data_IF_981104581553
#
_entry.id   IF_981104581553
#
_cell.length_a   1.000
_cell.length_b   1.000
_cell.length_c   1.000
_cell.angle_alpha   90.00
_cell.angle_beta   90.00
_cell.angle_gamma   90.00
#
_symmetry.space_group_name_H-M   'P 1'
#
loop_
_entity.id
_entity.type
_entity.pdbx_description
1 polymer ?
#
# COMPACT_ATOMS: atom_id res chain seq x y z
N UNK A 1 -5.72 26.82 -35.70
CA UNK A 1 -4.70 26.99 -34.26
C UNK A 1 -5.49 25.96 -33.32
N UNK A 2 -4.84 25.12 -33.38
CA UNK A 2 -4.74 23.88 -32.75
C UNK A 2 -4.18 22.36 -33.01
N UNK A 3 -3.58 22.61 -34.48
CA UNK A 3 -3.51 21.06 -35.21
C UNK A 3 -1.58 21.39 -34.60
N UNK A 4 -0.78 20.36 -34.06
CA UNK A 4 0.09 19.73 -33.92
C UNK A 4 1.12 19.65 -35.05
N UNK A 5 0.47 19.09 -36.46
CA UNK A 5 1.15 18.58 -37.82
C UNK A 5 -0.11 18.69 -38.74
N UNK A 6 0.52 18.98 -39.60
CA UNK A 6 -0.15 18.77 -41.11
C UNK A 6 0.33 18.25 -42.39
N UNK A 7 0.36 17.43 -42.78
CA UNK A 7 1.19 16.88 -44.07
C UNK A 7 0.71 16.86 -45.11
N UNK A 8 -0.67 17.22 -45.32
CA UNK A 8 -1.39 17.31 -46.35
C UNK A 8 -2.54 16.12 -46.71
N UNK A 9 -2.64 15.54 -46.00
CA UNK A 9 -3.57 14.63 -46.10
C UNK A 9 -4.17 13.22 -44.46
N UNK A 10 -4.69 12.74 -44.79
CA UNK A 10 -5.15 12.27 -43.85
C UNK A 10 -5.21 10.53 -44.06
N UNK A 11 -3.68 10.23 -43.78
CA UNK A 11 -3.42 9.34 -44.30
C UNK A 11 -2.53 8.72 -43.16
N UNK A 12 -2.64 7.92 -42.20
CA UNK A 12 -1.59 7.57 -40.95
C UNK A 12 -0.45 6.85 -41.41
N UNK A 13 0.50 6.97 -40.47
CA UNK A 13 1.96 6.35 -40.70
C UNK A 13 2.63 7.08 -41.89
N UNK A 14 2.89 8.26 -42.05
CA UNK A 14 3.32 9.09 -42.66
C UNK A 14 4.15 10.66 -41.89
N UNK A 15 3.94 10.64 -40.52
CA UNK A 15 4.37 11.83 -39.81
C UNK A 15 3.38 12.80 -39.40
N UNK A 16 1.97 12.29 -40.08
CA UNK A 16 1.03 13.03 -38.75
C UNK A 16 0.12 12.26 -39.03
N UNK A 17 -0.76 12.17 -38.28
CA UNK A 17 -2.33 10.91 -38.32
C UNK A 17 -3.02 11.93 -38.66
N UNK A 18 -4.74 11.22 -39.44
CA UNK A 18 -5.71 11.89 -39.91
C UNK A 18 -6.32 12.71 -38.65
N UNK A 19 -5.94 12.81 -37.30
CA UNK A 19 -6.41 13.92 -36.21
C UNK A 19 -5.20 14.78 -35.95
N UNK A 20 -4.21 15.19 -36.89
CA UNK A 20 -3.18 16.52 -36.98
C UNK A 20 -2.35 15.98 -35.46
N UNK A 21 -2.24 14.96 -35.06
CA UNK A 21 -0.87 14.64 -34.04
C UNK A 21 0.66 14.26 -34.59
N UNK A 22 1.29 14.36 -34.00
CA UNK A 22 2.72 13.73 -34.68
C UNK A 22 2.65 12.23 -34.05
N UNK A 23 2.66 11.86 -35.42
CA UNK A 23 3.23 10.38 -35.15
C UNK A 23 4.92 10.30 -34.96
N UNK A 24 4.92 9.78 -33.81
CA UNK A 24 6.68 9.48 -33.23
C UNK A 24 6.01 8.52 -31.72
N UNK A 25 7.21 7.85 -31.44
CA UNK A 25 7.65 6.95 -30.33
C UNK A 25 7.68 8.14 -29.13
N UNK A 26 7.44 7.25 -28.04
CA UNK A 26 6.77 8.02 -26.68
C UNK A 26 5.75 8.80 -26.58
N UNK A 27 4.32 8.79 -27.38
CA UNK A 27 3.74 9.98 -27.32
C UNK A 27 2.83 9.52 -26.22
N UNK A 28 2.39 7.95 -26.35
CA UNK A 28 1.70 6.97 -25.48
C UNK A 28 0.66 6.59 -26.18
N UNK A 29 0.40 6.77 -27.51
CA UNK A 29 -0.45 6.23 -28.62
C UNK A 29 0.41 5.56 -29.45
N UNK A 30 -0.12 3.88 -29.74
CA UNK A 30 1.02 3.02 -30.37
C UNK A 30 0.46 3.34 -31.35
N UNK A 31 1.44 3.62 -32.82
CA UNK A 31 1.26 4.01 -34.46
C UNK A 31 1.90 3.53 -35.02
N UNK A 32 1.16 2.89 -36.09
CA UNK A 32 2.28 2.56 -37.12
C UNK A 32 3.27 1.12 -37.20
N UNK A 33 4.56 1.50 -37.28
CA UNK A 33 5.86 0.59 -37.49
C UNK A 33 6.28 0.14 -35.86
N UNK A 34 5.06 0.94 -35.03
CA UNK A 34 5.04 0.87 -33.42
C UNK A 34 5.09 -0.72 -32.64
N UNK A 35 5.62 -1.39 -31.81
CA UNK A 35 5.25 -2.62 -31.39
C UNK A 35 4.80 -2.44 -30.24
N UNK A 36 5.85 -1.32 -29.53
CA UNK A 36 4.85 -0.35 -28.50
C UNK A 36 4.99 1.19 -27.91
N UNK A 37 4.34 1.79 -26.91
CA UNK A 37 4.27 2.97 -26.36
C UNK A 37 4.26 3.01 -25.39
N UNK A 38 5.14 3.65 -24.33
CA UNK A 38 4.87 3.56 -23.01
C UNK A 38 4.62 4.83 -22.72
N UNK A 39 4.85 6.11 -23.77
CA UNK A 39 4.21 7.58 -23.14
C UNK A 39 5.82 8.33 -23.06
N UNK A 40 7.36 7.76 -23.22
CA UNK A 40 8.63 8.17 -23.32
C UNK A 40 9.65 7.32 -24.16
N UNK A 41 11.07 8.21 -24.20
CA UNK A 41 11.67 7.37 -24.94
C UNK A 41 13.12 6.83 -24.13
N UNK A 42 12.72 6.38 -23.16
CA UNK A 42 13.66 5.56 -22.61
C UNK A 42 13.54 4.11 -22.39
N UNK A 43 14.88 3.85 -22.56
CA UNK A 43 14.94 2.36 -22.69
C UNK A 43 14.84 1.58 -21.25
N UNK A 44 14.37 0.12 -21.06
CA UNK A 44 14.77 -0.31 -20.56
C UNK A 44 13.72 -0.19 -19.07
N UNK A 45 12.14 0.10 -19.60
CA UNK A 45 10.96 0.39 -18.99
C UNK A 45 10.11 -0.64 -19.11
N UNK A 46 10.19 -1.52 -20.84
CA UNK A 46 9.67 -2.54 -21.52
C UNK A 46 8.96 -1.69 -22.73
N UNK A 47 9.55 -0.55 -23.26
CA UNK A 47 9.50 -0.15 -24.30
C UNK A 47 10.95 0.56 -24.87
N UNK A 48 11.43 0.07 -25.79
CA UNK A 48 12.58 0.80 -25.98
C UNK A 48 12.35 2.36 -26.57
N UNK A 49 13.11 2.89 -26.65
CA UNK A 49 13.29 4.68 -27.20
C UNK A 49 13.10 4.19 -28.89
N UNK A 50 13.16 3.18 -29.81
CA UNK A 50 12.58 3.24 -30.78
C UNK A 50 11.27 2.37 -30.90
N UNK A 51 10.47 2.42 -29.98
CA UNK A 51 8.91 1.76 -29.94
C UNK A 51 9.05 0.38 -30.29
N UNK A 52 10.16 -0.16 -29.83
CA UNK A 52 9.97 -1.82 -30.38
C UNK A 52 10.11 -2.44 -28.61
N UNK A 53 9.26 -3.44 -28.27
CA UNK A 53 9.60 -4.38 -27.25
C UNK A 53 10.67 -4.72 -27.05
N UNK A 54 11.12 -4.48 -25.83
CA UNK A 54 12.57 -4.96 -25.39
C UNK A 54 12.26 -6.12 -24.75
N UNK A 55 12.96 -6.98 -25.01
CA UNK A 55 13.48 -8.36 -24.78
C UNK A 55 13.33 -8.11 -22.94
N UNK A 56 12.32 -8.72 -21.90
CA UNK A 56 12.22 -9.22 -20.40
C UNK A 56 13.37 -8.75 -20.23
N UNK A 57 14.15 -7.88 -19.19
CA UNK A 57 15.12 -8.25 -18.78
C UNK A 57 15.15 -8.61 -17.28
N UNK A 58 14.88 -10.09 -17.17
CA UNK A 58 14.92 -9.82 -15.39
C UNK A 58 16.04 -9.22 -14.44
N UNK A 59 16.17 -8.67 -13.54
CA UNK A 59 16.42 -8.39 -12.85
C UNK A 59 17.04 -6.92 -12.91
N UNK A 60 16.27 -6.05 -13.57
CA UNK A 60 16.75 -4.58 -14.25
C UNK A 60 15.33 -4.03 -12.99
N UNK A 61 14.57 -4.41 -12.22
CA UNK A 61 14.38 -2.87 -11.35
C UNK A 61 12.72 -2.76 -11.68
N UNK A 62 12.50 -3.01 -12.59
CA UNK A 62 10.67 -3.20 -13.23
C UNK A 62 10.43 -4.52 -14.09
N UNK A 63 9.23 -4.59 -13.44
CA UNK A 63 7.99 -5.71 -13.76
C UNK A 63 7.87 -5.54 -15.55
N UNK A 64 7.86 -6.22 -16.03
CA UNK A 64 7.72 -5.98 -17.57
C UNK A 64 6.55 -6.81 -17.64
N UNK A 65 5.69 -6.90 -19.13
CA UNK A 65 4.45 -7.52 -19.54
C UNK A 65 4.71 -9.22 -19.67
N UNK A 66 5.08 -10.26 -18.79
CA UNK A 66 5.30 -11.40 -19.27
C UNK A 66 6.34 -11.59 -18.22
N UNK A 67 6.74 -11.08 -17.27
CA UNK A 67 7.01 -11.36 -16.01
C UNK A 67 6.10 -11.64 -14.29
N UNK A 68 6.26 -12.59 -14.14
CA UNK A 68 5.23 -12.98 -12.81
C UNK A 68 6.49 -12.14 -11.52
N UNK A 69 7.67 -11.91 -11.57
CA UNK A 69 8.18 -11.10 -11.03
C UNK A 69 9.59 -10.20 -11.66
N UNK A 70 10.21 -9.44 -10.97
CA UNK A 70 11.56 -8.72 -11.44
C UNK A 70 12.91 -9.04 -9.95
N UNK A 71 13.93 -9.36 -10.85
CA UNK A 71 14.60 -10.01 -9.45
C UNK A 71 16.11 -8.72 -9.40
N UNK A 72 15.44 -7.60 -9.87
CA UNK A 72 16.33 -6.38 -9.91
C UNK A 72 17.08 -6.36 -7.98
N UNK A 73 18.05 -6.00 -8.16
CA UNK A 73 18.56 -5.03 -6.82
C UNK A 73 17.98 -4.21 -6.39
N UNK A 74 16.73 -3.58 -6.48
CA UNK A 74 16.60 -2.80 -5.80
C UNK A 74 14.59 -3.09 -4.75
N UNK A 75 14.68 -4.89 -4.98
CA UNK A 75 13.44 -5.46 -4.69
C UNK A 75 13.57 -6.71 -4.07
N UNK A 76 15.46 -6.88 -3.42
CA UNK A 76 15.32 -7.95 -2.61
C UNK A 76 14.82 -8.27 -1.61
N UNK A 77 13.87 -6.87 -1.01
CA UNK A 77 12.92 -6.39 -0.32
C UNK A 77 11.42 -6.44 -0.12
N UNK A 78 11.06 -7.08 -1.94
CA UNK A 78 9.61 -7.30 -1.98
C UNK A 78 9.11 -8.60 -1.60
N UNK A 79 9.20 -8.76 -0.28
CA UNK A 79 8.37 -10.03 0.43
C UNK A 79 6.80 -9.57 0.08
N UNK A 80 6.31 -11.27 -0.40
CA UNK A 80 5.13 -10.98 -0.94
C UNK A 80 4.38 -10.98 0.90
N UNK A 81 3.60 -9.44 1.22
CA UNK A 81 3.11 -9.77 1.73
C UNK A 81 1.62 -9.75 1.29
N UNK A 82 1.03 -10.57 1.34
CA UNK A 82 -0.82 -10.82 0.82
C UNK A 82 -1.33 -10.22 2.10
N UNK A 83 -2.51 -9.29 1.55
CA UNK A 83 -3.81 -9.25 2.90
C UNK A 83 -5.53 -9.91 2.30
N UNK A 84 -5.44 -10.55 3.23
CA UNK A 84 -7.10 -11.20 2.69
C UNK A 84 -8.21 -10.53 3.73
N UNK A 85 -8.79 -10.47 3.16
CA UNK A 85 -10.47 -10.04 4.55
C UNK A 85 -11.53 -10.62 3.99
N UNK A 86 -12.17 -11.67 4.30
CA UNK A 86 -13.68 -12.51 3.20
C UNK A 86 -13.14 -12.68 2.18
N UNK A 87 -13.44 -12.18 1.07
CA UNK A 87 -13.22 -12.81 -0.38
C UNK A 87 -12.29 -12.39 -1.40
N UNK A 88 -11.97 -10.63 -0.45
CA UNK A 88 -11.12 -10.15 -0.78
C UNK A 88 -9.56 -10.81 -0.84
N UNK A 89 -9.04 -10.59 -1.27
CA UNK A 89 -7.36 -10.45 -1.88
C UNK A 89 -6.20 -9.68 -2.15
N UNK A 90 -5.36 -8.95 -1.84
CA UNK A 90 -4.31 -8.17 -2.20
C UNK A 90 -3.20 -7.97 -1.67
N UNK A 91 -2.00 -7.60 -2.85
CA UNK A 91 -0.61 -7.09 -2.58
C UNK A 91 -1.23 -5.70 -1.62
N UNK A 92 -0.34 -4.91 -0.54
CA UNK A 92 -0.65 -4.19 -0.04
C UNK A 92 0.51 -3.26 -0.33
N UNK A 93 0.19 -1.78 -0.56
CA UNK A 93 1.60 -0.67 -0.65
C UNK A 93 1.84 -0.24 1.13
N UNK A 94 2.70 -0.54 1.27
CA UNK A 94 3.00 -0.26 2.98
C UNK A 94 3.36 1.36 2.72
N UNK A 95 2.55 1.84 4.00
CA UNK A 95 2.87 3.93 3.93
C UNK A 95 4.50 3.80 4.78
N UNK A 96 5.28 4.43 3.54
CA UNK A 96 6.62 4.13 3.95
C UNK A 96 7.36 5.98 3.92
N UNK A 97 7.50 6.01 5.35
CA UNK A 97 8.70 7.56 5.63
C UNK A 97 9.88 6.82 5.87
N UNK A 98 10.75 8.20 5.93
CA UNK A 98 11.66 8.50 6.43
C UNK A 98 11.26 8.96 8.08
N UNK A 99 10.43 8.56 8.54
CA UNK A 99 9.71 8.48 10.03
C UNK A 99 9.86 7.52 11.02
N UNK A 100 10.29 7.42 12.01
CA UNK A 100 10.06 6.17 13.19
C UNK A 100 8.30 6.38 13.29
N UNK A 101 7.97 5.19 13.87
CA UNK A 101 6.47 4.59 13.43
C UNK A 101 5.61 5.42 14.51
N UNK A 102 6.39 5.80 15.69
CA UNK A 102 5.66 6.64 16.66
C UNK A 102 5.64 7.85 16.40
N UNK A 103 6.70 8.72 15.86
CA UNK A 103 5.93 9.98 15.30
C UNK A 103 5.32 10.20 14.01
N UNK A 104 5.57 9.14 13.44
CA UNK A 104 4.47 8.91 11.66
C UNK A 104 3.00 9.05 12.80
N UNK A 105 2.70 8.64 13.94
CA UNK A 105 1.65 8.45 14.54
C UNK A 105 1.28 9.89 14.96
N UNK A 106 1.84 10.68 15.45
CA UNK A 106 2.27 11.66 15.91
C UNK A 106 0.92 11.98 16.79
N UNK A 107 1.17 11.46 18.10
CA UNK A 107 0.55 11.42 18.86
C UNK A 107 0.17 12.62 20.04
N UNK A 108 -1.00 14.04 19.79
CA UNK A 108 -0.94 15.04 20.17
C UNK A 108 -2.29 15.50 20.27
N UNK A 109 -2.05 16.08 21.86
CA UNK A 109 -3.59 16.34 22.41
C UNK A 109 -5.01 14.94 22.13
N UNK A 110 -4.07 14.09 22.30
CA UNK A 110 -4.99 12.71 22.82
C UNK A 110 -5.55 12.60 21.28
N UNK A 111 -4.61 12.95 20.08
CA UNK A 111 -5.17 11.88 18.60
C UNK A 111 -4.27 11.63 18.12
N UNK A 112 -4.35 10.78 17.05
CA UNK A 112 -3.28 10.78 15.94
C UNK A 112 -3.18 11.83 15.02
N UNK A 113 -2.00 12.16 13.97
CA UNK A 113 -2.14 12.64 13.20
C UNK A 113 -1.42 12.09 11.81
N UNK A 114 -1.59 10.70 11.72
CA UNK A 114 -1.27 10.19 10.24
C UNK A 114 -1.64 10.79 9.21
N UNK A 115 -2.87 11.36 9.18
CA UNK A 115 -3.67 11.95 8.18
C UNK A 115 -4.50 11.26 7.50
N UNK A 116 -4.90 9.96 8.13
CA UNK A 116 -5.57 8.43 7.65
C UNK A 116 -6.29 8.91 8.83
N UNK A 117 -7.31 9.79 9.67
CA UNK A 117 -8.36 9.79 10.45
C UNK A 117 -9.60 10.57 9.61
N UNK A 118 -10.39 9.56 10.15
CA UNK A 118 -12.06 10.35 9.13
C UNK A 118 -13.20 9.60 10.30
N UNK A 119 -14.19 10.41 10.29
CA UNK A 119 -15.41 10.01 10.79
C UNK A 119 -15.60 8.57 10.94
N UNK A 120 -16.20 7.90 12.13
CA UNK A 120 -16.90 6.80 12.20
C UNK A 120 -16.02 5.41 11.02
N UNK A 121 -14.55 5.65 11.16
CA UNK A 121 -14.02 4.93 10.42
C UNK A 121 -12.77 3.91 10.98
N UNK A 122 -12.65 2.90 11.03
CA UNK A 122 -11.41 2.02 11.13
C UNK A 122 -10.42 2.18 10.28
N UNK A 123 -9.01 2.19 10.32
CA UNK A 123 -7.63 1.92 9.46
C UNK A 123 -7.00 1.27 10.27
N UNK A 124 -7.00 0.11 8.68
CA UNK A 124 -5.68 -0.41 9.37
C UNK A 124 -4.71 -0.37 8.36
N UNK A 125 -3.25 -0.98 8.31
CA UNK A 125 -2.17 -0.30 7.53
C UNK A 125 -0.89 -0.92 7.89
N UNK A 126 0.30 -1.08 6.85
CA UNK A 126 1.57 -1.53 7.21
C UNK A 126 2.16 -0.06 7.14
N UNK A 127 3.41 -0.52 7.71
CA UNK A 127 3.66 0.98 7.88
C UNK A 127 5.64 0.69 7.45
N UNK A 128 6.32 1.25 6.93
CA UNK A 128 7.77 0.93 6.54
C UNK A 128 8.35 2.44 7.05
N UNK A 129 9.20 2.20 8.20
CA UNK A 129 10.52 2.74 8.76
C UNK A 129 11.74 2.90 7.44
N UNK A 130 11.75 3.63 6.53
CA UNK A 130 12.89 4.00 5.22
C UNK A 130 14.31 3.56 6.20
N UNK A 131 14.35 4.35 7.04
CA UNK A 131 15.80 4.54 7.81
C UNK A 131 16.09 3.54 8.29
N UNK A 132 15.20 2.72 8.72
CA UNK A 132 15.44 1.22 9.37
C UNK A 132 14.88 -0.10 8.85
N UNK A 133 14.07 0.09 7.78
CA UNK A 133 13.22 -1.07 7.15
C UNK A 133 12.58 -1.63 8.02
N UNK A 134 12.30 -1.13 9.10
CA UNK A 134 11.39 -1.76 10.09
C UNK A 134 9.75 -1.86 9.84
N UNK A 135 9.10 -2.66 9.78
CA UNK A 135 7.87 -3.00 9.60
C UNK A 135 6.95 -2.69 10.92
N UNK A 136 5.84 -1.89 10.55
CA UNK A 136 4.73 -1.87 12.14
C UNK A 136 3.63 -1.96 11.37
N UNK A 137 2.24 -2.62 11.75
CA UNK A 137 0.95 -2.43 12.19
C UNK A 137 0.19 -1.71 12.80
N UNK A 138 -0.21 -0.41 12.02
CA UNK A 138 -1.03 0.63 12.34
C UNK A 138 -2.31 0.32 12.58
N UNK A 139 -3.07 0.66 13.66
CA UNK A 139 -4.37 0.77 13.83
C UNK A 139 -4.99 2.16 14.42
N UNK A 140 -5.52 2.55 13.42
CA UNK A 140 -6.40 4.11 13.77
C UNK A 140 -7.49 4.30 13.46
N UNK A 141 -8.23 4.84 14.46
CA UNK A 141 -9.75 4.85 14.88
C UNK A 141 -9.96 6.44 15.28
N UNK A 142 -11.42 6.72 14.14
CA UNK A 142 -12.28 8.17 14.09
C UNK A 142 -11.25 9.11 13.93
N UNK A 143 -11.36 10.52 14.46
CA UNK A 143 -10.99 11.52 13.49
C UNK A 143 -9.84 12.50 14.55
N UNK A 144 -9.41 12.96 14.02
CA UNK A 144 -8.50 14.22 14.45
C UNK A 144 -9.49 14.99 14.78
N UNK A 145 -9.55 15.02 16.17
CA UNK A 145 -9.98 16.26 17.39
C UNK A 145 -10.07 17.72 16.22
N UNK A 146 -8.79 18.18 16.49
CA UNK A 146 -8.19 19.33 16.10
C UNK A 146 -8.69 20.07 14.51
N UNK A 147 -8.82 19.21 14.00
CA UNK A 147 -9.23 19.29 12.52
C UNK A 147 -10.21 19.55 11.64
N UNK A 148 -11.32 19.10 12.88
CA UNK A 148 -12.74 18.56 11.78
C UNK A 148 -13.85 19.76 12.56
N UNK A 149 -13.77 20.03 13.54
CA UNK A 149 -15.07 20.51 14.38
C UNK A 149 -16.02 19.60 14.02
N UNK A 150 -16.24 18.19 13.82
CA UNK A 150 -17.40 17.72 13.62
C UNK A 150 -16.93 16.56 14.82
N UNK A 151 -18.53 16.06 15.18
CA UNK A 151 -18.05 15.27 16.52
C UNK A 151 -18.10 13.68 15.96
N UNK A 152 -17.00 13.00 16.76
CA UNK A 152 -17.62 11.74 16.62
C UNK A 152 -18.28 11.07 17.53
N UNK A 153 -19.35 10.24 17.17
CA UNK A 153 -19.69 9.13 17.89
C UNK A 153 -19.09 8.53 18.89
N UNK A 154 -19.35 7.82 20.27
CA UNK A 154 -18.92 7.23 20.94
C UNK A 154 -18.75 5.94 20.07
N UNK A 155 -17.47 5.57 20.08
CA UNK A 155 -17.17 4.42 19.13
C UNK A 155 -16.47 3.44 20.51
N UNK A 156 -16.40 2.25 20.08
CA UNK A 156 -15.77 1.01 20.53
C UNK A 156 -15.39 -0.07 19.75
N UNK A 157 -14.45 -0.43 19.96
CA UNK A 157 -13.39 -1.44 18.64
C UNK A 157 -12.67 -1.97 19.79
N UNK A 158 -12.66 -3.27 19.38
CA UNK A 158 -11.60 -4.36 19.95
C UNK A 158 -11.19 -5.16 18.78
N UNK A 159 -10.05 -5.51 18.93
CA UNK A 159 -9.42 -5.87 17.67
C UNK A 159 -8.03 -7.27 18.73
N UNK A 160 -8.31 -7.87 17.83
CA UNK A 160 -7.60 -9.02 18.71
C UNK A 160 -6.56 -9.58 17.62
N UNK A 161 -5.06 -9.66 17.92
CA UNK A 161 -4.10 -9.73 16.86
C UNK A 161 -3.56 -11.55 17.68
N UNK A 162 -3.64 -12.38 16.34
CA UNK A 162 -3.15 -13.50 16.48
C UNK A 162 -2.37 -14.00 15.88
N UNK A 163 -1.03 -14.95 15.82
CA UNK A 163 0.09 -15.60 15.60
C UNK A 163 0.81 -14.63 15.07
N UNK A 164 1.10 -13.05 15.70
CA UNK A 164 1.85 -12.34 15.49
C UNK A 164 2.93 -12.91 15.83
N UNK A 165 4.24 -13.00 15.26
CA UNK A 165 5.63 -12.95 15.36
C UNK A 165 6.76 -12.46 16.32
N UNK A 166 6.94 -13.61 16.39
CA UNK A 166 8.23 -13.09 17.87
C UNK A 166 9.08 -12.02 17.32
N UNK A 167 9.28 -11.27 18.56
CA UNK A 167 10.11 -9.73 18.30
C UNK A 167 9.15 -8.84 18.14
N UNK A 168 7.83 -8.79 17.60
CA UNK A 168 6.44 -7.77 17.93
C UNK A 168 6.33 -7.34 19.22
N UNK A 169 6.58 -6.24 19.24
CA UNK A 169 6.35 -5.18 20.24
C UNK A 169 5.05 -4.32 20.35
N UNK A 170 4.21 -3.67 21.15
CA UNK A 170 3.97 -2.69 21.33
C UNK A 170 4.40 -1.27 21.31
N UNK A 171 4.59 -0.34 20.57
CA UNK A 171 5.11 0.67 20.43
C UNK A 171 4.60 1.62 21.09
N UNK A 172 3.10 1.42 20.40
CA UNK A 172 2.24 3.20 21.33
C UNK A 172 1.28 2.22 21.39
N UNK A 173 0.75 2.91 22.22
CA UNK A 173 -1.31 2.64 22.90
C UNK A 173 -1.41 3.69 22.94
N UNK A 174 -2.28 4.30 22.34
CA UNK A 174 -2.95 5.68 22.36
C UNK A 174 -3.26 6.30 23.96
N UNK A 175 -4.11 5.50 24.37
CA UNK A 175 -3.95 5.37 25.75
C UNK A 175 -3.36 4.25 26.48
N UNK A 176 -2.85 4.36 27.72
CA UNK A 176 -1.97 3.05 28.15
C UNK A 176 -2.63 1.53 28.79
N UNK A 177 -1.77 0.76 28.14
CA UNK A 177 -2.32 -0.46 28.19
C UNK A 177 -3.85 -0.85 27.05
N UNK A 178 -4.58 0.08 26.27
CA UNK A 178 -5.71 -0.25 25.15
C UNK A 178 -4.92 -1.43 24.56
N UNK A 179 -4.27 -1.06 23.52
CA UNK A 179 -3.29 -2.28 23.11
C UNK A 179 -2.04 -2.38 23.88
N UNK A 180 -2.11 -4.53 24.38
CA UNK A 180 -1.43 -4.71 24.65
C UNK A 180 -0.84 -6.21 24.33
N UNK A 181 0.22 -6.91 24.68
CA UNK A 181 0.53 -7.93 24.48
C UNK A 181 -0.38 -8.96 26.06
N UNK A 182 -1.04 -9.78 24.94
CA UNK A 182 -2.00 -10.97 26.38
C UNK A 182 -1.42 -12.27 26.16
N UNK A 183 -0.10 -12.77 25.54
CA UNK A 183 0.15 -14.05 25.44
C UNK A 183 0.73 -14.11 24.66
N UNK A 184 1.63 -15.38 24.43
CA UNK A 184 2.55 -16.20 23.23
C UNK A 184 1.76 -15.84 21.19
N UNK A 185 2.20 -14.53 20.58
CA UNK A 185 1.87 -14.38 19.57
C UNK A 185 0.35 -13.79 19.71
N UNK A 186 0.04 -13.23 21.05
CA UNK A 186 -1.33 -13.04 21.53
C UNK A 186 -1.47 -11.56 21.13
N UNK A 187 -1.82 -10.33 20.92
CA UNK A 187 -2.07 -9.36 20.91
C UNK A 187 -3.50 -9.01 21.21
N UNK A 188 -3.95 -7.51 21.88
CA UNK A 188 -5.42 -7.24 21.97
C UNK A 188 -5.50 -5.75 22.12
N UNK A 189 -6.17 -5.13 21.44
CA UNK A 189 -6.84 -3.54 21.75
C UNK A 189 -8.15 -3.70 22.28
N UNK A 190 -8.14 -2.80 22.95
CA UNK A 190 -9.59 -2.65 23.33
C UNK A 190 -9.77 -0.98 23.21
N UNK A 191 -10.36 -0.57 21.78
CA UNK A 191 -10.19 1.39 22.08
C UNK A 191 -12.27 1.98 22.81
N UNK A 192 -12.24 2.50 23.26
CA UNK A 192 -12.91 3.19 23.47
C UNK A 192 -13.16 4.84 23.92
N UNK A 193 -13.38 5.43 22.32
CA UNK A 193 -13.18 6.94 22.15
C UNK A 193 -14.31 7.68 21.69
N UNK A 194 -14.50 9.19 22.24
CA UNK A 194 -15.28 10.12 21.37
C UNK A 194 -14.78 11.36 21.16
N UNK A 195 -15.40 12.12 20.07
CA UNK A 195 -14.49 12.95 19.95
C UNK A 195 -13.20 13.45 19.31
N UNK A 196 -12.58 11.93 19.13
CA UNK A 196 -10.78 11.95 18.55
C UNK A 196 -10.46 10.96 18.17
N UNK A 197 -9.31 11.01 17.83
CA UNK A 197 -9.03 9.29 17.61
C UNK A 197 -8.51 8.34 18.56
N UNK A 198 -8.29 7.04 18.41
CA UNK A 198 -7.47 6.07 19.21
C UNK A 198 -7.01 4.88 18.40
N UNK A 199 -6.13 4.07 18.90
CA UNK A 199 -5.59 3.47 18.21
C UNK A 199 -4.14 3.10 19.04
N UNK A 200 -3.38 1.98 18.15
CA UNK A 200 -1.65 1.99 18.43
C UNK A 200 -1.26 1.36 17.19
N UNK A 201 0.20 0.77 17.55
CA UNK A 201 0.89 0.26 16.89
C UNK A 201 1.78 -0.72 17.43
N UNK A 202 1.69 -2.16 16.57
CA UNK A 202 2.42 -3.03 16.55
C UNK A 202 3.88 -2.92 15.86
N UNK A 203 4.90 -3.34 16.04
CA UNK A 203 6.02 -2.88 15.77
C UNK A 203 7.05 -3.97 15.32
N UNK A 204 8.16 -4.12 14.67
CA UNK A 204 9.04 -5.16 14.85
C UNK A 204 8.50 -6.54 13.88
N UNK A 205 7.58 -6.29 12.51
CA UNK A 205 7.31 -7.52 11.90
C UNK A 205 8.86 -7.83 11.47
N UNK A 206 9.27 -9.08 11.10
CA UNK A 206 10.42 -9.22 10.06
C UNK A 206 9.83 -9.66 8.93
N UNK A 207 10.82 -8.72 8.10
CA UNK A 207 11.32 -9.09 6.77
C UNK A 207 12.36 -8.87 6.55
N UNK A 208 12.94 -10.35 5.65
CA UNK A 208 12.95 -10.88 5.28
C UNK A 208 11.68 -11.96 6.33
N UNK A 209 10.98 -13.14 6.06
CA UNK A 209 10.23 -13.83 7.29
C UNK A 209 8.75 -14.37 6.43
N UNK A 210 8.79 -15.27 7.27
CA UNK A 210 7.69 -16.64 6.89
C UNK A 210 6.58 -16.04 8.12
N UNK A 211 5.43 -15.89 7.83
CA UNK A 211 4.70 -15.43 9.30
C UNK A 211 3.01 -14.92 8.35
N UNK A 212 1.91 -15.26 9.53
CA UNK A 212 0.56 -15.01 9.24
C UNK A 212 -0.26 -14.19 10.23
N UNK A 213 -0.18 -13.19 10.35
CA UNK A 213 -1.19 -11.93 11.71
C UNK A 213 -2.61 -12.57 11.38
N UNK A 214 -3.05 -12.77 12.22
CA UNK A 214 -4.81 -12.48 11.44
C UNK A 214 -5.18 -11.10 12.91
N UNK A 215 -5.86 -10.36 12.45
CA UNK A 215 -6.83 -9.46 13.12
C UNK A 215 -7.98 -9.76 13.13
N UNK A 216 -8.82 -9.75 14.19
CA UNK A 216 -10.31 -9.85 14.54
C UNK A 216 -10.87 -8.93 15.20
N UNK A 217 -11.33 -8.25 14.40
CA UNK A 217 -11.98 -6.75 14.76
C UNK A 217 -13.66 -7.36 14.73
N UNK A 218 -13.94 -6.51 16.21
CA UNK A 218 -15.05 -6.31 16.79
C UNK A 218 -15.16 -4.70 16.95
N UNK A 219 -16.31 -4.32 15.87
CA UNK A 219 -17.43 -3.04 16.44
C UNK A 219 -18.40 -2.94 16.62
N UNK A 220 -18.52 -2.86 18.52
CA UNK A 220 -19.54 -2.89 19.12
C UNK A 220 -20.57 -1.30 18.78
N UNK A 221 -19.75 0.02 18.45
CA UNK A 221 -20.53 1.22 18.13
C UNK A 221 -19.37 1.94 17.54
N UNK A 222 -20.31 2.75 16.93
CA UNK A 222 -19.74 3.93 16.86
C UNK A 222 -18.60 3.70 15.26
N UNK A 223 -18.58 2.74 14.58
CA UNK A 223 -17.91 2.82 13.35
C UNK A 223 -18.66 1.93 12.37
N UNK A 224 -18.44 2.78 10.93
CA UNK A 224 -19.24 2.24 9.46
C UNK A 224 -18.48 1.88 8.84
N UNK A 225 -17.55 2.15 9.16
CA UNK A 225 -16.42 1.86 8.02
C UNK A 225 -15.10 1.35 8.28
N UNK A 226 -14.57 0.06 7.80
CA UNK A 226 -13.40 -0.39 7.82
C UNK A 226 -12.48 -0.31 6.51
N UNK A 227 -11.01 -0.19 6.45
CA UNK A 227 -10.63 0.05 5.28
C UNK A 227 -8.96 -0.30 5.94
N UNK A 228 -7.91 -1.21 4.71
CA UNK A 228 -6.73 -0.75 4.81
C UNK A 228 -6.23 0.41 3.94
N UNK A 229 -5.07 0.67 4.24
CA UNK A 229 -4.31 2.14 4.13
C UNK A 229 -3.60 1.43 2.94
N UNK A 230 -3.43 1.97 1.78
CA UNK A 230 -2.08 1.76 1.16
C UNK A 230 -1.59 3.09 1.01
N UNK A 231 -0.30 3.47 0.83
CA UNK A 231 0.54 4.95 0.12
C UNK A 231 0.44 4.56 -1.26
N UNK A 232 0.25 5.65 -2.27
CA UNK A 232 -0.30 6.88 -1.75
C UNK A 232 -1.96 7.75 -1.78
N UNK A 233 -2.18 7.11 -0.72
CA UNK A 233 -3.57 7.28 0.25
C UNK A 233 -4.71 6.74 -0.15
N UNK A 234 -4.36 5.56 -1.23
CA UNK A 234 -5.56 4.17 -1.43
C UNK A 234 -6.29 3.57 -0.21
N UNK A 235 -7.14 4.04 -0.63
CA UNK A 235 -8.36 3.20 0.80
C UNK A 235 -9.17 2.16 -0.07
N UNK A 236 -8.77 0.50 0.40
CA UNK A 236 -9.24 -0.35 -0.03
C UNK A 236 -10.93 -0.55 0.99
N UNK A 237 -11.57 -0.48 0.91
CA UNK A 237 -12.91 -0.70 2.27
C UNK A 237 -13.05 -2.28 2.42
N UNK A 238 -12.88 -2.69 3.61
CA UNK A 238 -12.64 -4.22 3.34
C UNK A 238 -13.97 -4.11 4.43
N UNK A 239 -14.90 -5.42 4.29
CA UNK A 239 -15.58 -6.17 5.56
C UNK A 239 -16.08 -5.63 7.25
N UNK A 240 -16.63 -5.32 7.36
CA UNK A 240 -16.64 -4.80 8.84
C UNK A 240 -16.92 -6.36 9.67
N UNK A 241 -17.28 -7.59 9.26
CA UNK A 241 -17.24 -8.56 10.00
C UNK A 241 -16.33 -9.58 9.27
N UNK A 242 -15.31 -9.28 9.02
CA UNK A 242 -14.01 -10.63 8.16
C UNK A 242 -12.76 -9.90 9.08
N UNK A 243 -12.46 -11.11 9.74
CA UNK A 243 -11.10 -11.02 9.96
C UNK A 243 -9.93 -10.78 8.99
N UNK A 244 -9.11 -9.93 9.10
CA UNK A 244 -7.95 -9.14 8.11
C UNK A 244 -6.49 -10.25 8.65
N UNK A 245 -6.05 -11.01 7.40
CA UNK A 245 -4.95 -11.63 7.45
C UNK A 245 -3.87 -11.38 7.03
N UNK A 246 -3.18 -10.90 7.25
CA UNK A 246 -1.57 -10.58 6.91
C UNK A 246 -0.50 -11.70 6.86
N UNK A 247 -0.04 -12.29 5.70
CA UNK A 247 0.73 -13.25 5.70
C UNK A 247 2.07 -12.49 4.52
N UNK A 248 3.33 -12.70 5.39
CA UNK A 248 4.18 -12.26 4.64
C UNK A 248 4.95 -13.79 4.09
N UNK A 249 5.51 -13.97 2.84
CA UNK A 249 6.26 -15.04 2.81
C UNK A 249 7.73 -14.58 2.41
N UNK A 250 8.75 -15.65 2.93
CA UNK A 250 9.75 -15.13 2.25
C UNK A 250 10.37 -15.97 1.26
N UNK A 251 10.58 -15.04 0.21
CA UNK A 251 10.38 -15.36 -1.33
C UNK A 251 11.10 -16.81 -1.19
N UNK A 252 10.00 -17.75 -1.17
CA UNK A 252 10.93 -18.92 -1.69
C UNK A 252 11.66 -19.25 -3.09
N UNK A 253 12.99 -19.06 -3.50
CA UNK A 253 14.10 -18.70 -4.39
C UNK A 253 13.59 -17.69 -4.61
N UNK A 254 14.85 -16.45 -4.93
CA UNK A 254 14.54 -15.50 -6.01
C UNK A 254 14.06 -15.74 -7.35
N UNK A 255 13.53 -14.98 -7.60
CA UNK A 255 12.58 -14.71 -9.01
C UNK A 255 13.25 -15.87 -9.59
N UNK A 256 13.59 -16.95 -10.91
CA UNK A 256 14.20 -17.57 -11.03
C UNK A 256 14.69 -16.68 -12.15
N UNK A 257 16.01 -16.54 -12.99
CA UNK A 257 16.54 -16.02 -13.79
C UNK A 257 16.05 -16.10 -15.48
N UNK A 258 15.05 -16.71 -15.29
CA UNK A 258 13.81 -16.85 -16.55
C UNK A 258 12.69 -16.10 -15.85
N UNK A 259 12.67 -15.06 -14.88
CA UNK A 259 11.71 -14.62 -14.92
C UNK A 259 9.87 -15.15 -14.54
N UNK A 260 10.09 -16.87 -14.27
CA UNK A 260 8.75 -16.59 -13.75
C UNK A 260 8.75 -17.84 -12.68
#
# INVERSE_FOLDING_TARGET
PGEMCDDGNTTDCDGCTGMCQVERCGNGVQECAETCDDGNTVSGDGCSATCVFEPDVCGNGVVEMGEVCDAGTMNADLFAIEVSAGSMSFVPDPVSRSTAAQFFYGLVSASAHTGYEDLETSNLFLYRDLNTGVVSLFAVHGIDRTTTGVRQPLATVIFQYRGVPAGVSVTLSDDGGELRNVGSGLFRGDWNFQDNTDGGILRGFPLPGDWSTRVDPTFLRGIRAFRWVDDPNRFRTLPLTSDVVITARSAAAPCRTDCT
#
